data_IF_199012932264
#
_entry.id   IF_199012932264
#
_cell.length_a   1.000
_cell.length_b   1.000
_cell.length_c   1.000
_cell.angle_alpha   90.00
_cell.angle_beta   90.00
_cell.angle_gamma   90.00
#
_symmetry.space_group_name_H-M   'P 1'
#
loop_
_entity.id
_entity.type
_entity.pdbx_description
1 polymer ?
#
# COMPACT_ATOMS: atom_id res chain seq x y z
N UNK A 1 -6.41 -5.54 53.67
CA UNK A 1 -6.35 -6.67 54.32
C UNK A 1 -4.76 -7.45 53.99
N UNK A 2 -4.10 -6.86 55.40
CA UNK A 2 -4.06 -7.45 56.00
C UNK A 2 -2.51 -7.90 56.47
N UNK A 3 -1.64 -7.71 56.59
CA UNK A 3 -0.88 -7.93 57.96
C UNK A 3 0.63 -8.01 57.81
N UNK A 4 1.49 -8.14 58.50
CA UNK A 4 2.32 -7.64 59.71
C UNK A 4 3.50 -9.17 60.14
N UNK A 5 4.56 -8.66 60.52
CA UNK A 5 5.28 -9.97 61.70
C UNK A 5 6.36 -9.01 61.29
N UNK A 6 7.31 -8.52 62.02
CA UNK A 6 7.67 -8.21 63.70
C UNK A 6 8.32 -9.30 63.76
N UNK A 7 9.30 -9.07 64.79
CA UNK A 7 10.22 -9.64 66.01
C UNK A 7 11.44 -10.35 65.11
N UNK A 8 12.71 -10.14 65.98
CA UNK A 8 12.67 -10.38 67.62
C UNK A 8 14.69 -10.52 67.51
N UNK A 9 14.77 -9.81 68.48
CA UNK A 9 15.47 -8.98 69.58
C UNK A 9 16.59 -10.47 70.03
N UNK A 10 17.76 -10.36 70.22
CA UNK A 10 18.76 -10.97 71.20
C UNK A 10 19.97 -10.24 71.02
N UNK A 11 20.43 -9.43 71.54
CA UNK A 11 21.24 -9.80 73.29
C UNK A 11 22.45 -10.53 73.07
N UNK A 12 22.75 -10.26 73.40
CA UNK A 12 24.02 -10.41 74.52
C UNK A 12 25.11 -9.67 74.70
N UNK A 13 25.39 -9.01 75.72
CA UNK A 13 26.75 -8.66 76.95
C UNK A 13 27.80 -9.22 76.83
N UNK A 14 28.59 -9.41 77.04
CA UNK A 14 29.90 -9.33 78.32
C UNK A 14 31.39 -8.65 76.89
N UNK A 15 31.86 -7.89 77.80
CA UNK A 15 32.30 -7.32 79.15
C UNK A 15 33.93 -7.46 79.10
N UNK A 16 34.29 -6.30 79.38
CA UNK A 16 35.91 -5.58 80.10
C UNK A 16 36.59 -5.15 79.54
N UNK A 17 36.97 -4.20 80.19
CA UNK A 17 38.01 -3.42 81.04
C UNK A 17 39.20 -2.92 79.69
N UNK A 18 39.25 -1.54 79.72
CA UNK A 18 40.47 -0.63 80.13
C UNK A 18 41.56 -0.71 79.88
N UNK A 19 41.80 0.25 78.54
CA UNK A 19 42.70 1.47 78.91
C UNK A 19 42.50 2.62 78.29
N UNK A 20 42.87 3.64 79.37
CA UNK A 20 42.70 4.63 79.26
C UNK A 20 44.83 5.06 78.46
N UNK A 21 44.29 5.24 77.30
CA UNK A 21 45.85 5.88 76.76
C UNK A 21 45.69 6.13 75.07
N UNK A 22 46.00 7.47 74.52
CA UNK A 22 46.23 8.13 73.38
C UNK A 22 44.65 7.85 72.45
N UNK A 23 43.71 8.37 72.40
CA UNK A 23 42.89 8.33 71.43
C UNK A 23 43.28 9.81 70.68
N UNK A 24 44.14 10.42 70.84
CA UNK A 24 44.44 11.89 70.61
C UNK A 24 45.47 11.63 69.62
N UNK A 25 45.96 10.70 69.03
CA UNK A 25 47.60 10.53 68.76
C UNK A 25 47.40 10.24 67.14
N UNK A 26 46.20 9.73 66.40
CA UNK A 26 46.05 9.33 65.50
C UNK A 26 45.02 10.31 64.38
N UNK A 27 45.17 11.54 64.97
CA UNK A 27 44.70 12.54 64.38
C UNK A 27 45.91 13.54 63.31
N UNK A 28 47.02 12.46 62.80
CA UNK A 28 47.80 12.91 62.04
C UNK A 28 46.75 13.77 60.78
N UNK A 29 46.73 14.32 60.35
CA UNK A 29 45.84 14.84 59.10
C UNK A 29 46.84 14.27 57.76
N UNK A 30 46.18 13.54 57.40
CA UNK A 30 46.95 12.14 56.21
C UNK A 30 47.24 13.15 54.97
N UNK A 31 46.78 14.38 54.16
CA UNK A 31 47.20 15.13 53.28
C UNK A 31 46.75 16.65 53.48
N UNK A 32 48.21 16.62 53.12
CA UNK A 32 48.59 18.06 53.33
C UNK A 32 47.90 18.59 51.44
N UNK A 33 47.06 19.19 51.48
CA UNK A 33 46.14 19.17 50.32
C UNK A 33 47.19 20.51 50.03
N UNK A 34 48.15 20.25 49.22
CA UNK A 34 48.97 21.11 48.62
C UNK A 34 48.83 22.06 47.83
N UNK A 35 48.74 23.69 47.91
CA UNK A 35 48.34 24.64 47.54
C UNK A 35 48.38 24.90 46.57
N UNK A 36 49.53 24.15 45.43
CA UNK A 36 49.66 23.71 44.38
C UNK A 36 48.65 23.14 43.34
N UNK A 37 48.11 21.91 44.23
CA UNK A 37 46.76 20.61 43.46
C UNK A 37 45.92 21.91 43.40
N UNK A 38 45.66 22.08 44.56
CA UNK A 38 44.48 23.62 44.35
C UNK A 38 44.37 24.65 43.65
N UNK A 39 45.48 25.14 43.08
CA UNK A 39 45.64 25.98 42.17
C UNK A 39 45.48 25.22 40.72
N UNK A 40 45.62 24.42 40.32
CA UNK A 40 46.09 23.41 38.91
C UNK A 40 43.94 23.25 39.04
N UNK A 41 44.16 22.90 40.19
CA UNK A 41 42.34 22.36 39.75
C UNK A 41 41.45 23.45 38.89
N UNK A 42 41.91 24.72 39.79
CA UNK A 42 40.96 25.85 39.53
C UNK A 42 41.37 26.36 38.46
N UNK A 43 41.96 26.19 37.46
CA UNK A 43 42.57 26.60 36.76
C UNK A 43 41.61 25.74 35.53
N UNK A 44 42.33 24.49 35.34
CA UNK A 44 41.17 23.45 35.31
C UNK A 44 40.05 23.60 35.08
N UNK A 45 39.10 23.86 36.08
CA UNK A 45 37.81 24.40 35.90
C UNK A 45 37.70 25.22 35.40
N UNK A 46 38.44 26.47 35.47
CA UNK A 46 38.09 27.64 34.57
C UNK A 46 38.32 27.28 33.37
N UNK A 47 39.24 26.66 33.00
CA UNK A 47 39.67 26.20 30.79
C UNK A 47 38.68 25.08 30.41
N UNK A 48 37.92 24.13 31.44
CA UNK A 48 36.71 23.46 30.99
C UNK A 48 35.44 24.08 30.98
N UNK A 49 35.49 25.40 31.97
CA UNK A 49 33.98 25.97 31.77
C UNK A 49 33.77 27.12 30.39
N UNK A 50 35.40 27.33 29.83
CA UNK A 50 35.22 28.74 28.45
C UNK A 50 35.19 27.21 27.53
N UNK A 51 35.86 25.76 27.46
CA UNK A 51 35.65 25.11 26.58
C UNK A 51 34.07 24.47 26.19
N UNK A 52 33.46 23.77 27.10
CA UNK A 52 32.38 24.19 27.86
C UNK A 52 31.05 24.73 26.65
N UNK A 53 31.50 26.01 27.25
CA UNK A 53 30.94 27.24 26.64
C UNK A 53 31.33 27.32 25.15
N UNK A 54 32.08 27.60 24.64
CA UNK A 54 32.81 27.41 23.55
C UNK A 54 32.03 26.17 22.97
N UNK A 55 31.68 24.83 23.14
CA UNK A 55 31.09 23.59 22.23
C UNK A 55 29.75 23.65 22.36
N UNK A 56 28.95 24.78 23.64
CA UNK A 56 27.83 24.64 23.34
C UNK A 56 27.36 25.84 22.84
N UNK A 57 28.39 26.68 22.12
CA UNK A 57 27.96 27.69 21.29
C UNK A 57 28.11 27.17 19.57
N UNK A 58 29.22 26.47 19.27
CA UNK A 58 29.31 25.30 18.53
C UNK A 58 27.92 25.02 17.97
N UNK A 59 27.38 24.34 18.95
CA UNK A 59 26.52 23.22 18.61
C UNK A 59 25.06 24.31 18.02
N UNK A 60 24.96 25.28 19.10
CA UNK A 60 24.14 26.20 19.06
C UNK A 60 24.12 26.69 17.04
N UNK A 61 25.33 26.95 16.59
CA UNK A 61 25.63 27.65 15.30
C UNK A 61 25.27 26.54 14.96
N UNK A 62 25.85 25.11 14.73
CA UNK A 62 25.38 24.00 13.72
C UNK A 62 23.90 23.98 13.59
N UNK A 63 22.90 23.93 14.89
CA UNK A 63 21.43 23.97 14.78
C UNK A 63 21.22 25.12 14.48
N UNK A 64 21.13 26.30 14.52
CA UNK A 64 21.10 27.70 13.68
C UNK A 64 21.42 27.34 12.42
N UNK A 65 22.40 26.83 11.76
CA UNK A 65 22.50 26.45 10.37
C UNK A 65 21.96 25.33 9.52
N UNK A 66 21.53 24.41 10.48
CA UNK A 66 20.79 23.24 10.05
C UNK A 66 19.66 24.03 9.66
N UNK A 67 18.79 24.94 10.72
CA UNK A 67 17.65 25.45 10.53
C UNK A 67 17.15 26.54 9.12
N UNK A 68 18.75 26.75 9.22
CA UNK A 68 18.63 27.70 7.92
C UNK A 68 18.75 26.90 6.62
N UNK A 69 19.84 26.15 6.94
CA UNK A 69 19.66 24.90 5.49
C UNK A 69 19.11 23.81 5.03
N UNK A 70 18.06 23.75 6.28
CA UNK A 70 16.94 22.67 5.59
C UNK A 70 16.33 23.70 4.61
N UNK A 71 16.00 22.57 3.26
CA UNK A 71 15.80 22.73 2.28
C UNK A 71 13.74 22.95 2.93
N UNK A 72 13.31 24.06 2.51
CA UNK A 72 12.02 24.12 2.86
C UNK A 72 11.32 23.43 2.24
N UNK A 73 10.01 22.36 2.60
CA UNK A 73 9.95 21.46 1.91
C UNK A 73 8.43 21.85 0.78
N UNK A 74 9.52 21.76 -0.68
CA UNK A 74 8.73 22.82 -2.15
C UNK A 74 7.54 22.41 -1.42
N UNK A 75 6.70 23.51 -1.42
CA UNK A 75 4.73 23.57 -1.19
C UNK A 75 4.76 22.56 -2.71
N UNK A 76 3.92 21.54 -1.95
CA UNK A 76 3.85 20.94 -3.35
C UNK A 76 2.23 21.84 -4.00
N UNK A 77 2.22 21.93 -5.12
CA UNK A 77 1.68 22.80 -5.23
C UNK A 77 -0.16 22.31 -5.64
N UNK A 78 -0.27 22.30 -4.53
CA UNK A 78 -1.68 22.04 -4.01
C UNK A 78 -2.21 22.71 -5.16
N UNK A 79 -3.03 21.76 -6.09
CA UNK A 79 -3.97 22.87 -7.37
C UNK A 79 -4.85 23.06 -6.47
N UNK A 80 -5.43 24.17 -6.19
CA UNK A 80 -6.67 25.11 -5.54
C UNK A 80 -7.41 24.25 -5.72
N UNK A 81 -7.76 23.28 -6.63
CA UNK A 81 -9.24 22.49 -6.46
C UNK A 81 -9.21 20.67 -6.48
N UNK A 82 -8.05 20.85 -6.06
CA UNK A 82 -7.67 19.17 -5.07
C UNK A 82 -8.22 19.50 -3.52
N UNK A 83 -9.27 18.74 -3.11
CA UNK A 83 -9.71 18.38 -1.54
C UNK A 83 -8.78 17.66 -1.22
N UNK A 84 -8.43 16.49 -1.43
CA UNK A 84 -7.60 15.38 -1.06
C UNK A 84 -7.14 14.20 -1.84
N UNK A 85 -5.50 14.10 -2.04
CA UNK A 85 -4.87 12.89 -2.47
C UNK A 85 -4.96 11.84 -1.90
N UNK A 86 -4.88 10.86 -2.47
CA UNK A 86 -4.89 9.24 -2.10
C UNK A 86 -3.75 8.44 -2.50
N UNK A 87 -2.77 7.38 -1.69
CA UNK A 87 -1.96 6.96 -2.39
C UNK A 87 -2.76 5.57 -2.29
N UNK A 88 -2.31 4.77 -3.56
CA UNK A 88 -2.62 3.16 -3.31
C UNK A 88 -4.13 3.18 -2.83
N UNK A 89 -5.56 4.17 -3.45
CA UNK A 89 -7.03 3.80 -2.68
C UNK A 89 -7.61 2.40 -3.38
N UNK A 90 -8.26 2.19 -1.97
CA UNK A 90 -8.73 1.22 -2.92
C UNK A 90 -10.32 1.45 -2.09
N UNK A 91 -11.13 1.47 -3.07
CA UNK A 91 -13.04 1.48 -2.94
C UNK A 91 -13.40 0.02 -3.03
N UNK A 92 -14.38 -0.74 -2.37
CA UNK A 92 -15.20 -1.93 -2.57
C UNK A 92 -16.37 -1.44 -2.21
N UNK A 93 -17.14 -1.93 -3.29
CA UNK A 93 -18.41 -1.99 -3.44
C UNK A 93 -19.72 -2.99 -3.51
N UNK A 94 -20.30 -2.86 -4.32
CA UNK A 94 -21.65 -3.98 -4.35
C UNK A 94 -22.61 -3.38 -5.19
N UNK A 95 -22.51 -4.52 -6.34
CA UNK A 95 -23.61 -4.02 -7.47
C UNK A 95 -24.63 -4.32 -7.17
N UNK A 96 -25.96 -3.81 -7.76
CA UNK A 96 -27.66 -4.16 -7.69
C UNK A 96 -27.56 -5.80 -7.27
N UNK A 97 -27.42 -6.80 -7.59
CA UNK A 97 -27.34 -7.73 -7.13
C UNK A 97 -26.70 -8.51 -6.35
N UNK A 98 -25.92 -7.11 -5.39
CA UNK A 98 -25.22 -7.70 -4.29
C UNK A 98 -23.84 -8.61 -4.50
N UNK A 99 -23.27 -8.29 -5.43
CA UNK A 99 -21.56 -8.70 -6.51
C UNK A 99 -20.79 -8.11 -6.12
N UNK A 100 -19.59 -8.33 -5.36
CA UNK A 100 -18.60 -7.48 -4.58
C UNK A 100 -17.80 -7.20 -6.14
N UNK A 101 -17.64 -5.87 -6.26
CA UNK A 101 -16.33 -4.84 -7.23
C UNK A 101 -15.39 -4.39 -5.98
N UNK A 102 -14.08 -3.94 -6.73
CA UNK A 102 -13.10 -3.47 -6.27
C UNK A 102 -12.42 -2.64 -7.07
N UNK A 103 -12.43 -1.38 -6.92
CA UNK A 103 -11.23 -0.46 -7.62
C UNK A 103 -10.12 -0.13 -6.83
N UNK A 104 -9.13 -0.31 -7.65
CA UNK A 104 -8.00 0.15 -7.33
C UNK A 104 -7.27 1.36 -7.77
N UNK A 105 -6.12 1.95 -7.84
CA UNK A 105 -5.46 2.53 -8.55
C UNK A 105 -4.13 3.33 -7.68
N UNK A 106 -3.19 3.93 -8.46
CA UNK A 106 -1.85 4.15 -7.77
C UNK A 106 -2.07 5.47 -6.96
N UNK A 107 -2.71 5.94 -7.52
CA UNK A 107 -3.15 7.69 -6.82
C UNK A 107 -4.75 7.84 -6.74
N UNK A 108 -5.23 8.74 -6.45
CA UNK A 108 -6.40 9.25 -7.05
C UNK A 108 -6.33 10.82 -6.17
N UNK A 109 -7.27 11.77 -6.37
CA UNK A 109 -7.37 12.92 -6.61
C UNK A 109 -9.04 13.19 -6.79
N UNK A 110 -9.16 13.82 -5.59
CA UNK A 110 -10.83 14.30 -5.81
C UNK A 110 -11.06 15.84 -5.32
N UNK A 111 -11.99 16.59 -6.26
CA UNK A 111 -11.85 17.84 -6.63
C UNK A 111 -12.89 18.11 -5.61
N UNK A 112 -12.40 19.48 -5.00
CA UNK A 112 -13.58 20.35 -3.80
C UNK A 112 -14.54 20.92 -4.87
N UNK A 113 -14.83 21.10 -6.09
CA UNK A 113 -15.81 21.87 -6.96
C UNK A 113 -17.43 20.35 -7.06
N UNK A 114 -16.82 19.19 -7.33
CA UNK A 114 -17.46 17.91 -7.50
C UNK A 114 -16.69 16.96 -6.75
N UNK A 115 -17.13 17.10 -5.60
CA UNK A 115 -16.94 15.72 -4.54
C UNK A 115 -16.92 14.08 -5.02
N UNK A 116 -18.40 13.95 -5.88
CA UNK A 116 -18.30 12.65 -6.14
C UNK A 116 -17.76 12.09 -7.49
N UNK A 117 -16.57 12.99 -8.08
CA UNK A 117 -15.69 12.94 -9.13
C UNK A 117 -14.36 12.64 -8.33
N UNK A 118 -13.75 11.61 -8.42
CA UNK A 118 -12.63 11.01 -8.38
C UNK A 118 -11.79 10.98 -9.19
N UNK A 119 -10.85 11.40 -9.77
CA UNK A 119 -9.51 11.14 -10.70
C UNK A 119 -8.57 10.15 -10.23
N UNK A 120 -8.70 8.95 -11.31
CA UNK A 120 -7.42 7.99 -10.98
C UNK A 120 -6.53 8.09 -11.64
N UNK A 121 -5.24 7.68 -11.63
CA UNK A 121 -4.03 7.09 -12.07
C UNK A 121 -3.81 5.29 -12.37
N UNK A 122 -3.39 5.22 -13.46
CA UNK A 122 -3.93 3.60 -13.30
C UNK A 122 -4.77 2.93 -12.35
N UNK A 123 -6.16 2.98 -13.09
CA UNK A 123 -7.39 2.41 -12.27
C UNK A 123 -7.06 0.50 -12.56
N UNK A 124 -7.36 0.09 -11.64
CA UNK A 124 -8.19 -1.76 -11.77
C UNK A 124 -9.31 -2.07 -11.19
N UNK A 125 -10.30 -2.37 -12.14
CA UNK A 125 -11.74 -2.33 -11.29
C UNK A 125 -11.63 -3.98 -11.48
N UNK A 126 -11.67 -4.70 -10.43
CA UNK A 126 -12.17 -6.42 -10.24
C UNK A 126 -13.64 -6.35 -9.78
N UNK A 127 -14.63 -7.41 -10.50
CA UNK A 127 -16.31 -7.44 -10.57
C UNK A 127 -16.43 -8.74 -10.67
N UNK A 128 -17.30 -9.17 -10.08
CA UNK A 128 -17.23 -11.17 -10.11
C UNK A 128 -18.71 -10.73 -11.22
N UNK A 129 -18.88 -11.79 -12.10
CA UNK A 129 -19.96 -12.29 -12.99
C UNK A 129 -21.25 -12.66 -12.55
N UNK A 130 -22.41 -12.58 -12.68
CA UNK A 130 -23.54 -13.46 -12.04
C UNK A 130 -23.08 -14.67 -12.40
N UNK A 131 -22.44 -15.90 -12.01
CA UNK A 131 -22.65 -17.60 -11.47
C UNK A 131 -21.54 -17.60 -12.14
N UNK A 132 -20.44 -16.94 -11.82
CA UNK A 132 -18.73 -16.99 -11.92
C UNK A 132 -18.61 -17.14 -10.44
N UNK A 133 -16.95 -17.58 -10.84
CA UNK A 133 -16.47 -17.83 -9.40
C UNK A 133 -15.25 -17.02 -9.37
N UNK A 134 -14.66 -16.68 -10.66
CA UNK A 134 -12.73 -15.95 -10.92
C UNK A 134 -13.55 -14.40 -11.58
N UNK A 135 -12.80 -13.28 -10.86
CA UNK A 135 -13.03 -12.14 -11.00
C UNK A 135 -12.46 -11.68 -12.81
N UNK A 136 -13.34 -11.23 -13.21
CA UNK A 136 -13.09 -10.31 -14.40
C UNK A 136 -12.42 -9.04 -14.04
N UNK A 137 -11.57 -8.58 -14.98
CA UNK A 137 -10.20 -7.15 -14.49
C UNK A 137 -10.52 -6.12 -15.41
N UNK A 138 -10.99 -4.79 -15.32
CA UNK A 138 -10.57 -4.06 -16.55
C UNK A 138 -9.35 -2.97 -16.03
N UNK A 139 -8.45 -2.60 -16.43
CA UNK A 139 -7.36 -2.04 -16.13
C UNK A 139 -7.12 -0.45 -17.36
N UNK A 140 -6.66 0.57 -16.92
CA UNK A 140 -6.18 1.54 -18.08
C UNK A 140 -5.07 2.37 -16.95
N UNK A 141 -4.89 3.33 -18.45
CA UNK A 141 -4.19 4.75 -17.60
C UNK A 141 -4.39 6.06 -16.98
N UNK A 142 -5.58 6.08 -17.01
CA UNK A 142 -6.28 7.15 -16.31
C UNK A 142 -7.77 6.60 -16.70
N UNK A 143 -8.43 7.27 -15.57
CA UNK A 143 -9.45 6.77 -14.83
C UNK A 143 -10.23 8.07 -14.27
N UNK A 144 -11.50 8.34 -14.59
CA UNK A 144 -12.73 8.91 -13.68
C UNK A 144 -13.54 8.39 -12.74
N UNK A 145 -13.57 8.37 -11.79
CA UNK A 145 -14.62 7.83 -11.11
C UNK A 145 -15.67 8.44 -10.33
N UNK A 146 -17.02 8.22 -10.60
CA UNK A 146 -18.33 9.08 -9.87
C UNK A 146 -19.07 8.27 -9.00
N UNK A 147 -18.94 8.35 -7.56
CA UNK A 147 -19.56 7.91 -6.36
C UNK A 147 -20.80 7.70 -6.79
N UNK A 148 -21.40 8.73 -7.08
CA UNK A 148 -23.01 9.43 -6.92
C UNK A 148 -23.71 8.09 -8.07
N UNK A 149 -22.83 8.32 -8.92
CA UNK A 149 -23.39 6.96 -10.64
C UNK A 149 -22.94 5.96 -10.41
N UNK A 150 -21.90 5.41 -9.68
CA UNK A 150 -21.16 4.18 -9.76
C UNK A 150 -20.79 3.76 -11.43
N UNK A 151 -20.10 5.13 -12.16
CA UNK A 151 -19.49 5.00 -13.21
C UNK A 151 -18.36 5.10 -13.32
N UNK A 152 -17.72 4.21 -13.94
CA UNK A 152 -16.44 4.72 -13.82
C UNK A 152 -15.62 4.63 -14.99
N UNK A 153 -15.02 5.92 -15.74
CA UNK A 153 -14.52 6.52 -17.13
C UNK A 153 -13.33 6.07 -17.01
N UNK A 154 -12.93 4.88 -18.10
CA UNK A 154 -11.89 4.79 -18.47
C UNK A 154 -10.84 5.22 -19.85
N UNK A 155 -9.89 5.88 -19.72
CA UNK A 155 -9.13 6.48 -20.86
C UNK A 155 -7.28 6.30 -21.01
N UNK A 156 -7.05 5.74 -22.26
CA UNK A 156 -5.77 4.97 -22.45
C UNK A 156 -5.22 3.65 -22.16
N UNK A 157 -5.24 3.06 -23.02
CA UNK A 157 -4.99 1.60 -22.61
C UNK A 157 -5.35 0.58 -22.02
N UNK A 158 -6.68 0.53 -22.75
CA UNK A 158 -7.41 0.14 -21.59
C UNK A 158 -7.73 -1.55 -22.28
N UNK A 159 -7.85 -2.18 -21.17
CA UNK A 159 -8.11 -3.78 -21.14
C UNK A 159 -8.88 -4.34 -20.70
N UNK A 160 -9.73 -5.06 -21.04
CA UNK A 160 -10.73 -5.81 -20.50
C UNK A 160 -10.30 -7.46 -20.56
N UNK A 161 -9.93 -7.61 -19.42
CA UNK A 161 -9.78 -9.79 -19.46
C UNK A 161 -11.06 -10.34 -18.57
N UNK A 162 -11.51 -11.20 -19.09
CA UNK A 162 -12.86 -11.91 -18.56
C UNK A 162 -12.41 -13.35 -18.08
N UNK A 163 -13.24 -13.76 -17.13
CA UNK A 163 -13.45 -14.81 -16.39
C UNK A 163 -13.25 -16.36 -17.46
N UNK A 164 -13.80 -15.89 -18.62
CA UNK A 164 -14.09 -17.06 -20.11
C UNK A 164 -12.89 -17.16 -20.87
N UNK A 165 -11.97 -16.08 -20.31
CA UNK A 165 -10.74 -15.81 -21.26
C UNK A 165 -10.57 -14.67 -22.67
N UNK A 166 -11.81 -13.96 -22.74
CA UNK A 166 -11.65 -13.57 -23.80
C UNK A 166 -10.68 -11.92 -22.53
N UNK A 167 -9.75 -11.54 -24.14
CA UNK A 167 -8.88 -10.32 -23.79
C UNK A 167 -9.39 -9.08 -24.93
N UNK A 168 -9.98 -8.23 -24.50
CA UNK A 168 -10.23 -7.24 -25.18
C UNK A 168 -9.41 -5.95 -24.72
N UNK A 169 -8.85 -4.87 -25.81
CA UNK A 169 -8.02 -3.73 -26.02
C UNK A 169 -8.75 -2.60 -26.56
N UNK A 170 -8.88 -1.35 -25.92
CA UNK A 170 -9.76 -0.23 -26.85
C UNK A 170 -8.56 0.70 -25.84
N UNK A 171 -9.19 1.93 -26.33
CA UNK A 171 -9.12 3.52 -26.04
C UNK A 171 -9.58 4.28 -25.13
N UNK A 172 -10.71 3.24 -24.74
CA UNK A 172 -11.83 4.42 -24.32
C UNK A 172 -12.69 3.01 -23.30
N UNK A 173 -13.32 2.96 -22.42
CA UNK A 173 -14.47 2.45 -21.54
C UNK A 173 -15.52 3.48 -20.64
N UNK A 174 -16.55 3.39 -20.59
CA UNK A 174 -17.59 3.65 -19.91
C UNK A 174 -18.26 2.46 -18.81
N UNK A 175 -17.79 2.15 -17.72
CA UNK A 175 -17.68 0.99 -16.81
C UNK A 175 -19.55 1.37 -15.51
N UNK A 176 -20.31 0.64 -16.19
CA UNK A 176 -21.85 1.55 -15.18
C UNK A 176 -21.66 0.11 -14.58
N UNK A 177 -20.77 0.37 -12.98
CA UNK A 177 -20.67 -1.14 -11.97
C UNK A 177 -21.82 -1.28 -11.11
N UNK A 178 -22.90 -0.28 -11.16
CA UNK A 178 -24.20 -0.65 -10.53
C UNK A 178 -25.28 -1.17 -11.89
N UNK A 179 -25.22 -0.92 -13.14
CA UNK A 179 -25.58 -1.36 -14.19
C UNK A 179 -25.23 -2.77 -14.70
N UNK A 180 -24.26 -3.11 -14.42
CA UNK A 180 -23.09 -4.23 -15.45
C UNK A 180 -23.31 -4.04 -16.46
N UNK A 181 -22.82 -2.79 -16.92
CA UNK A 181 -22.60 -3.00 -18.41
C UNK A 181 -21.25 -1.55 -18.48
N UNK A 182 -20.65 -2.19 -19.98
CA UNK A 182 -19.56 -1.26 -20.32
C UNK A 182 -20.08 -1.50 -21.70
N UNK A 183 -19.61 0.28 -22.18
CA UNK A 183 -20.20 1.06 -23.36
C UNK A 183 -18.88 1.65 -23.62
N UNK A 184 -18.56 1.64 -25.01
CA UNK A 184 -17.41 2.69 -25.72
C UNK A 184 -17.58 3.35 -27.20
N UNK A 185 -17.04 4.08 -27.10
CA UNK A 185 -17.10 4.62 -29.14
C UNK A 185 -16.18 4.47 -29.42
N UNK A 186 -15.34 4.29 -28.74
CA UNK A 186 -13.89 4.09 -29.79
C UNK A 186 -13.74 2.18 -30.07
N UNK A 187 -12.75 2.35 -30.99
CA UNK A 187 -12.04 0.81 -31.74
C UNK A 187 -12.05 -0.10 -30.38
N UNK A 188 -12.80 -1.43 -30.62
CA UNK A 188 -12.53 -2.47 -30.06
C UNK A 188 -11.88 -3.69 -30.00
N UNK A 189 -10.95 -4.00 -30.49
CA UNK A 189 -10.19 -5.54 -30.57
C UNK A 189 -10.17 -6.43 -29.24
N UNK A 190 -10.82 -7.79 -29.43
CA UNK A 190 -10.82 -8.74 -28.32
C UNK A 190 -10.53 -10.16 -28.98
N UNK A 191 -10.10 -10.76 -28.23
CA UNK A 191 -9.21 -11.97 -28.28
C UNK A 191 -9.38 -12.92 -27.71
N UNK A 192 -10.23 -14.28 -28.01
CA UNK A 192 -10.74 -15.68 -27.25
C UNK A 192 -10.46 -16.76 -27.96
N UNK A 193 -11.10 -17.68 -27.26
CA UNK A 193 -11.09 -19.43 -27.74
C UNK A 193 -11.19 -19.27 -29.31
N UNK A 194 -12.52 -18.40 -29.23
CA UNK A 194 -13.00 -19.03 -30.67
C UNK A 194 -12.76 -17.72 -31.79
N UNK A 195 -11.33 -16.97 -31.53
CA UNK A 195 -10.81 -16.18 -32.45
C UNK A 195 -10.53 -15.02 -31.80
N UNK A 196 -10.86 -14.20 -32.51
CA UNK A 196 -10.46 -12.64 -32.72
C UNK A 196 -11.86 -11.84 -33.26
N UNK A 197 -12.14 -11.11 -32.57
CA UNK A 197 -13.04 -9.95 -32.88
C UNK A 197 -13.04 -8.47 -32.48
N UNK A 198 -13.61 -7.89 -33.45
CA UNK A 198 -13.45 -6.02 -33.26
C UNK A 198 -14.51 -5.16 -33.99
N UNK A 199 -14.98 -4.25 -33.78
CA UNK A 199 -15.71 -2.96 -33.83
C UNK A 199 -15.31 -1.93 -33.82
N UNK A 200 -15.92 -0.84 -34.44
CA UNK A 200 -15.63 0.77 -34.25
C UNK A 200 -16.44 1.18 -32.80
N UNK A 201 -17.27 0.53 -32.24
CA UNK A 201 -18.12 1.04 -31.02
C UNK A 201 -18.04 0.08 -30.48
N UNK A 202 -18.93 0.06 -29.54
CA UNK A 202 -19.41 -1.64 -28.53
C UNK A 202 -20.02 -0.98 -27.56
N UNK A 203 -20.58 -2.06 -27.00
CA UNK A 203 -21.57 -2.69 -25.65
C UNK A 203 -21.51 -3.86 -25.17
N UNK A 204 -21.11 -4.05 -23.80
CA UNK A 204 -21.30 -5.67 -23.41
C UNK A 204 -22.12 -5.09 -22.16
N UNK A 205 -23.10 -5.73 -22.19
CA UNK A 205 -24.58 -5.86 -21.22
C UNK A 205 -24.65 -7.23 -20.89
N UNK A 206 -25.93 -7.91 -20.14
CA UNK A 206 -26.86 -8.69 -19.44
C UNK A 206 -24.98 -9.08 -18.48
N UNK A 207 -24.53 -8.55 -17.59
CA UNK A 207 -23.97 -9.09 -16.82
C UNK A 207 -22.88 -9.18 -17.11
N UNK A 208 -22.45 -8.41 -18.24
CA UNK A 208 -20.87 -8.35 -18.70
C UNK A 208 -20.82 -9.44 -19.51
N UNK A 209 -21.73 -10.40 -20.08
CA UNK A 209 -22.00 -11.35 -20.61
C UNK A 209 -22.19 -11.28 -22.35
N UNK A 210 -23.00 -10.45 -22.79
CA UNK A 210 -23.13 -9.97 -24.11
C UNK A 210 -22.46 -9.10 -24.77
N UNK A 211 -21.80 -9.16 -25.82
CA UNK A 211 -21.03 -8.33 -26.51
C UNK A 211 -21.44 -7.75 -27.83
N UNK A 212 -21.82 -6.84 -27.90
CA UNK A 212 -22.56 -5.93 -28.86
C UNK A 212 -21.33 -4.83 -29.56
N UNK A 213 -21.27 -5.35 -30.78
CA UNK A 213 -20.43 -4.44 -31.71
C UNK A 213 -21.34 -3.82 -32.66
N UNK A 214 -20.70 -2.11 -32.81
CA UNK A 214 -21.25 -1.15 -33.79
C UNK A 214 -20.47 -0.68 -34.20
N UNK A 215 -21.23 0.23 -35.43
CA UNK A 215 -20.47 0.68 -36.45
C UNK A 215 -19.53 0.05 -37.71
N UNK A 216 -19.87 -1.49 -37.68
CA UNK A 216 -19.07 -2.14 -38.48
C UNK A 216 -18.06 -3.02 -37.15
N UNK A 217 -18.21 -4.10 -37.93
CA UNK A 217 -17.51 -5.83 -36.91
C UNK A 217 -16.43 -6.27 -38.58
N UNK A 218 -15.12 -6.81 -37.64
CA UNK A 218 -14.70 -7.70 -38.12
C UNK A 218 -14.28 -8.79 -37.04
N UNK A 219 -14.69 -9.81 -37.46
CA UNK A 219 -14.45 -11.31 -36.95
C UNK A 219 -13.52 -12.35 -37.92
N UNK A 220 -13.12 -12.71 -36.98
CA UNK A 220 -11.63 -14.12 -37.62
C UNK A 220 -12.18 -15.48 -36.33
N UNK A 221 -13.25 -16.16 -37.02
CA UNK A 221 -13.23 -17.43 -36.00
C UNK A 221 -12.30 -18.62 -36.09
N UNK A 222 -11.50 -18.61 -35.75
CA UNK A 222 -10.83 -20.27 -35.45
C UNK A 222 -12.06 -21.80 -35.49
N UNK A 223 -12.00 -22.35 -36.18
CA UNK A 223 -12.53 -23.70 -36.01
C UNK A 223 -11.79 -24.07 -34.41
N UNK A 224 -12.69 -24.41 -33.80
CA UNK A 224 -12.38 -25.38 -32.35
C UNK A 224 -11.55 -26.84 -32.91
N UNK A 225 -10.16 -26.78 -32.79
CA UNK A 225 -9.46 -28.08 -32.49
C UNK A 225 -10.44 -29.02 -32.48
N UNK A 226 -10.67 -30.12 -33.57
CA UNK A 226 -11.19 -31.34 -32.96
C UNK A 226 -10.08 -32.16 -32.06
N UNK A 227 -9.59 -31.56 -30.82
CA UNK A 227 -8.87 -32.61 -30.35
C UNK A 227 -9.42 -34.17 -29.54
N UNK A 228 -10.40 -34.55 -30.33
CA UNK A 228 -11.02 -35.80 -30.62
C UNK A 228 -11.46 -36.83 -31.64
N UNK A 229 -10.33 -36.67 -32.70
CA UNK A 229 -10.18 -37.75 -34.14
C UNK A 229 -10.25 -38.53 -33.08
N UNK A 230 -11.30 -39.61 -32.92
CA UNK A 230 -11.57 -40.94 -32.92
C UNK A 230 -10.61 -41.47 -33.32
N UNK A 231 -9.53 -42.36 -32.80
CA UNK A 231 -9.02 -43.41 -32.93
C UNK A 231 -9.26 -44.33 -33.93
N UNK A 232 -9.14 -44.96 -35.22
CA UNK A 232 -9.63 -45.26 -36.10
C UNK A 232 -9.51 -46.88 -35.32
N UNK A 233 -10.67 -47.32 -34.53
CA UNK A 233 -10.65 -48.95 -33.92
C UNK A 233 -11.05 -49.64 -34.92
N UNK A 234 -9.84 -50.62 -35.09
CA UNK A 234 -9.42 -51.73 -35.84
C UNK A 234 -11.05 -52.39 -35.99
N UNK A 235 -11.26 -52.18 -37.58
CA UNK A 235 -12.17 -52.78 -38.35
C UNK A 235 -11.75 -54.37 -38.53
N UNK A 236 -11.46 -55.12 -37.71
CA UNK A 236 -11.29 -56.60 -37.81
C UNK A 236 -12.28 -57.13 -38.69
N UNK A 237 -12.40 -56.85 -39.97
CA UNK A 237 -13.19 -57.64 -40.58
C UNK A 237 -12.77 -59.22 -40.53
N UNK A 238 -13.70 -60.27 -40.07
CA UNK A 238 -13.27 -61.55 -40.10
C UNK A 238 -13.42 -62.43 -41.54
N UNK A 239 -12.48 -62.64 -42.29
CA UNK A 239 -12.58 -63.57 -42.90
C UNK A 239 -12.80 -64.60 -43.43
N UNK A 240 -14.64 -64.91 -43.78
CA UNK A 240 -15.30 -65.96 -43.42
C UNK A 240 -14.66 -66.77 -45.06
N UNK A 241 -13.97 -68.04 -44.27
CA UNK A 241 -13.60 -68.91 -45.31
C UNK A 241 -14.37 -69.54 -45.57
N UNK A 242 -14.24 -69.50 -47.09
CA UNK A 242 -15.10 -70.55 -48.26
C UNK A 242 -14.89 -72.05 -48.09
N UNK A 243 -15.60 -72.78 -48.46
CA UNK A 243 -15.45 -74.37 -49.32
C UNK A 243 -16.54 -74.07 -50.15
#
# INVERSE_FOLDING_TARGET
>A
MTTIGADTLANNQDGKHSDNGHALDHWEPRHVLSLDAAKRHSVFIRKARFVLMGFSGVLLLILLWYFISTPKPKPQEDNPDETVKMVNPVYKGRTADNLPFRITADEAVRFIQKPDETKLVNPVLNFLRSGEVDESMVLALTGLYNSETQVLELHQEVHLKTDDGYDCHTSHARVFVKGKRIEGDEAIACTGKFGRVGGNAYEINDNYAEFVFKGGMTALILPEKADDALTPTDIVVPLRGGQ
#
